data_IF_945647844213
#
_entry.id   IF_945647844213
#
_cell.length_a   1.000
_cell.length_b   1.000
_cell.length_c   1.000
_cell.angle_alpha   90.00
_cell.angle_beta   90.00
_cell.angle_gamma   90.00
#
_symmetry.space_group_name_H-M   'P 1'
#
loop_
_entity.id
_entity.type
_entity.pdbx_description
1 polymer ?
#
# COMPACT_ATOMS: atom_id res chain seq x y z
N UNK A 1 13.15 16.96 -6.31
CA UNK A 1 12.39 15.38 -5.14
C UNK A 1 12.71 16.28 -3.81
N UNK A 2 12.36 17.01 -3.15
CA UNK A 2 12.22 17.64 -1.92
C UNK A 2 13.18 16.93 -0.91
N UNK A 3 13.95 17.65 -0.25
CA UNK A 3 15.04 16.30 0.71
C UNK A 3 13.78 16.44 2.03
N UNK A 4 12.98 17.53 2.11
CA UNK A 4 11.75 17.13 3.28
C UNK A 4 10.96 16.01 3.11
N UNK A 5 10.46 15.57 1.93
CA UNK A 5 10.05 14.44 1.96
C UNK A 5 10.48 13.30 2.13
N UNK A 6 12.21 13.28 1.49
CA UNK A 6 12.69 11.87 2.26
C UNK A 6 13.08 12.01 3.36
N UNK A 7 13.21 12.87 3.68
CA UNK A 7 13.47 12.82 5.86
C UNK A 7 12.25 12.46 6.21
N UNK A 8 11.27 12.94 6.00
CA UNK A 8 9.76 12.41 6.45
C UNK A 8 9.23 11.55 6.15
N UNK A 9 9.86 10.57 4.93
CA UNK A 9 9.44 9.35 4.51
C UNK A 9 10.75 8.21 5.62
N UNK A 10 11.76 8.97 5.57
CA UNK A 10 12.72 7.50 6.33
C UNK A 10 12.41 8.18 7.23
N UNK A 11 11.77 8.75 8.18
CA UNK A 11 11.50 8.70 10.22
C UNK A 11 10.35 8.30 9.76
N UNK A 12 9.71 8.20 8.73
CA UNK A 12 8.27 6.85 9.08
C UNK A 12 8.50 5.74 8.91
N UNK A 13 9.07 5.51 7.87
CA UNK A 13 9.72 3.84 7.86
C UNK A 13 10.98 3.77 9.26
N UNK A 14 11.67 4.29 9.43
CA UNK A 14 12.63 4.35 10.77
C UNK A 14 11.16 4.22 12.23
N UNK A 15 10.44 4.76 12.14
CA UNK A 15 9.31 4.54 13.37
C UNK A 15 8.44 2.92 12.95
N UNK A 16 8.09 2.91 12.14
CA UNK A 16 7.27 1.49 11.45
C UNK A 16 8.47 0.43 12.07
N UNK A 17 9.59 0.83 11.72
CA UNK A 17 10.61 -0.48 11.86
C UNK A 17 11.02 -0.23 13.33
N UNK A 18 10.55 0.33 13.88
CA UNK A 18 10.97 0.55 15.18
C UNK A 18 9.70 -0.13 15.89
N UNK A 19 8.64 0.55 15.92
CA UNK A 19 7.18 -0.10 16.29
C UNK A 19 7.60 -2.33 15.70
N UNK A 20 8.02 -2.14 15.00
CA UNK A 20 8.45 -3.50 14.10
C UNK A 20 9.20 -4.28 15.17
N UNK A 21 10.32 -3.57 15.38
CA UNK A 21 11.66 -4.55 15.88
C UNK A 21 11.25 -4.24 17.58
N UNK A 22 10.35 -3.49 18.06
CA UNK A 22 9.86 -3.61 19.48
C UNK A 22 9.01 -4.73 19.70
N UNK A 23 8.12 -4.85 18.78
CA UNK A 23 7.05 -5.88 18.55
C UNK A 23 7.87 -7.72 18.31
N UNK A 24 9.46 -7.48 17.89
CA UNK A 24 9.85 -8.98 17.58
C UNK A 24 11.29 -8.79 18.53
N UNK A 25 11.30 -7.83 19.17
CA UNK A 25 12.08 -7.87 20.54
C UNK A 25 11.19 -8.46 22.06
N UNK A 26 10.07 -9.05 21.54
CA UNK A 26 9.30 -10.13 22.74
C UNK A 26 9.83 -11.45 22.21
N UNK A 27 9.80 -11.53 21.07
CA UNK A 27 10.19 -12.81 20.50
C UNK A 27 10.68 -12.84 19.23
N UNK A 28 12.07 -13.68 19.86
CA UNK A 28 13.24 -14.43 18.88
C UNK A 28 14.40 -13.78 18.01
N UNK A 29 15.59 -14.50 18.47
CA UNK A 29 16.82 -14.79 18.72
C UNK A 29 17.46 -14.49 17.09
N UNK A 30 19.08 -14.36 17.15
CA UNK A 30 19.64 -14.07 16.07
C UNK A 30 19.46 -14.92 15.26
N UNK A 31 19.57 -14.74 13.77
CA UNK A 31 20.39 -15.75 12.36
C UNK A 31 20.11 -15.19 10.92
N UNK A 32 20.89 -14.08 10.67
CA UNK A 32 20.83 -13.25 9.54
C UNK A 32 21.47 -13.47 8.51
N UNK A 33 21.80 -14.89 8.11
CA UNK A 33 22.77 -15.16 7.06
C UNK A 33 21.98 -16.34 6.69
N UNK A 34 20.59 -16.80 6.92
CA UNK A 34 20.07 -17.35 5.74
C UNK A 34 19.46 -17.26 4.58
N UNK A 35 19.58 -17.49 3.22
CA UNK A 35 18.23 -17.59 2.89
C UNK A 35 16.97 -17.72 3.25
N UNK A 36 15.50 -17.22 3.31
CA UNK A 36 14.73 -17.66 3.45
C UNK A 36 13.82 -18.66 3.32
N UNK A 37 13.48 -19.54 4.19
CA UNK A 37 12.70 -20.54 3.95
C UNK A 37 11.37 -20.18 3.06
N UNK A 38 10.90 -21.39 2.29
CA UNK A 38 9.94 -20.67 1.20
C UNK A 38 8.58 -20.50 2.07
N UNK A 39 8.59 -20.90 3.38
CA UNK A 39 6.86 -20.34 4.15
C UNK A 39 7.45 -18.91 4.64
N UNK A 40 9.02 -18.27 4.46
CA UNK A 40 8.99 -17.25 4.82
C UNK A 40 9.29 -16.38 3.90
N UNK A 41 8.97 -16.72 2.75
CA UNK A 41 9.03 -15.99 1.77
C UNK A 41 7.73 -15.82 1.32
N UNK A 42 7.24 -16.60 1.40
CA UNK A 42 5.37 -16.82 1.49
C UNK A 42 4.76 -15.51 2.47
N UNK A 43 5.35 -15.30 3.34
CA UNK A 43 5.56 -14.47 4.49
C UNK A 43 5.88 -13.17 3.96
N UNK A 44 6.59 -13.13 3.22
CA UNK A 44 6.77 -11.37 2.57
C UNK A 44 6.28 -10.80 2.46
N UNK A 45 5.21 -11.65 1.25
CA UNK A 45 4.20 -10.58 0.32
C UNK A 45 2.59 -10.84 0.29
N UNK A 46 2.60 -12.29 1.50
CA UNK A 46 0.84 -12.39 1.74
C UNK A 46 0.96 -11.78 3.13
N UNK A 47 0.13 -11.46 3.77
CA UNK A 47 -0.53 -10.45 5.04
C UNK A 47 -1.74 -10.99 4.78
N UNK A 48 -2.16 -12.49 5.75
CA UNK A 48 -3.60 -13.07 6.09
C UNK A 48 -4.54 -12.08 6.47
N UNK A 49 -4.09 -11.57 7.60
CA UNK A 49 -5.05 -10.18 8.09
C UNK A 49 -5.59 -9.62 7.07
N UNK A 50 -5.19 -9.05 6.44
CA UNK A 50 -5.64 -8.03 4.64
C UNK A 50 -6.04 -9.30 4.18
N UNK A 51 -5.80 -10.30 3.36
CA UNK A 51 -6.52 -11.54 2.89
C UNK A 51 -7.81 -11.59 3.47
N UNK A 52 -8.09 -12.11 5.08
CA UNK A 52 -9.44 -12.18 5.50
C UNK A 52 -10.39 -10.82 5.25
N UNK A 53 -9.81 -10.00 5.41
CA UNK A 53 -10.66 -8.81 5.80
C UNK A 53 -11.12 -8.53 4.18
N UNK A 54 -10.48 -8.54 3.48
CA UNK A 54 -10.62 -8.28 1.61
C UNK A 54 -11.77 -9.33 1.47
N UNK A 55 -11.52 -10.63 1.83
CA UNK A 55 -12.04 -11.53 1.66
C UNK A 55 -13.78 -11.39 2.12
N UNK A 56 -13.86 -10.82 3.47
CA UNK A 56 -15.37 -10.56 3.99
C UNK A 56 -15.86 -9.75 3.62
N UNK A 57 -14.98 -8.55 2.61
CA UNK A 57 -15.99 -7.50 1.94
C UNK A 57 -16.05 -7.96 0.39
N UNK A 58 -15.02 -8.64 -0.58
CA UNK A 58 -15.01 -8.96 -1.83
C UNK A 58 -14.48 -10.46 -2.37
N UNK A 59 -15.47 -11.37 -2.73
CA UNK A 59 -13.93 -12.44 -3.12
C UNK A 59 -13.44 -11.84 -4.58
N UNK A 60 -13.77 -10.60 -4.98
CA UNK A 60 -12.86 -10.57 -6.74
C UNK A 60 -11.79 -9.74 -5.62
N UNK A 61 -11.71 -8.99 -4.43
CA UNK A 61 -10.87 -8.35 -3.94
C UNK A 61 -9.51 -9.31 -3.40
N UNK A 62 -10.21 -9.93 -2.96
CA UNK A 62 -9.38 -11.42 -2.18
C UNK A 62 -8.39 -11.85 -3.29
N UNK A 63 -9.11 -11.51 -4.68
CA UNK A 63 -8.82 -12.64 -5.17
C UNK A 63 -7.31 -11.74 -6.20
N UNK A 64 -7.69 -10.33 -6.13
CA UNK A 64 -6.90 -9.72 -6.80
C UNK A 64 -5.44 -8.88 -6.00
N UNK A 65 -5.90 -9.25 -5.05
CA UNK A 65 -4.41 -9.74 -3.43
C UNK A 65 -4.13 -10.54 -3.82
N UNK A 66 -4.66 -11.88 -3.67
CA UNK A 66 -3.76 -13.49 -3.64
C UNK A 66 -3.01 -12.78 -5.36
N UNK A 67 -3.31 -12.60 -6.64
CA UNK A 67 -2.54 -12.32 -7.21
C UNK A 67 -1.57 -11.39 -7.31
N UNK A 68 -2.15 -9.98 -7.13
CA UNK A 68 -0.57 -10.19 -6.63
C UNK A 68 0.33 -10.33 -5.70
N UNK A 69 -0.04 -11.12 -5.15
CA UNK A 69 1.46 -11.75 -4.19
C UNK A 69 1.94 -13.15 -4.58
N UNK A 70 0.96 -13.59 -5.12
CA UNK A 70 1.67 -14.72 -6.76
C UNK A 70 2.41 -14.29 -7.52
N UNK A 71 2.32 -12.53 -7.77
CA UNK A 71 3.38 -12.25 -8.78
C UNK A 71 4.39 -12.00 -8.16
N UNK A 72 4.57 -11.66 -7.07
CA UNK A 72 5.79 -11.43 -6.29
C UNK A 72 6.62 -12.75 -6.17
N UNK A 73 6.04 -14.14 -5.64
CA UNK A 73 6.54 -15.05 -6.02
C UNK A 73 7.20 -15.70 -7.03
N UNK A 74 6.54 -15.00 -8.35
CA UNK A 74 7.14 -15.80 -9.44
C UNK A 74 8.85 -14.85 -9.72
N UNK A 75 9.15 -15.59 -9.26
CA UNK A 75 11.13 -14.97 -9.96
C UNK A 75 11.52 -15.11 -11.22
N UNK A 76 10.73 -15.54 -12.40
CA UNK A 76 10.66 -15.15 -13.81
C UNK A 76 9.92 -13.99 -14.29
N UNK A 77 9.10 -13.47 -13.43
CA UNK A 77 8.62 -12.33 -13.97
C UNK A 77 9.51 -11.37 -14.35
N UNK A 78 8.99 -11.09 -15.77
CA UNK A 78 9.70 -9.70 -16.47
C UNK A 78 9.45 -8.32 -16.35
N UNK A 79 7.97 -8.07 -16.02
CA UNK A 79 7.32 -6.92 -15.82
C UNK A 79 6.45 -7.03 -14.79
N UNK A 80 6.59 -6.01 -13.49
CA UNK A 80 5.46 -5.56 -12.93
C UNK A 80 4.61 -4.45 -12.93
N UNK A 81 4.66 -3.59 -13.98
CA UNK A 81 3.00 -2.55 -14.48
C UNK A 81 1.99 -3.48 -13.79
N UNK A 82 1.63 -4.06 -14.17
CA UNK A 82 0.50 -5.12 -14.19
C UNK A 82 -0.08 -5.51 -12.73
N UNK A 83 1.31 -5.52 -12.15
CA UNK A 83 1.27 -5.84 -10.64
C UNK A 83 0.95 -4.46 -9.49
N UNK A 84 1.60 -3.36 -9.94
CA UNK A 84 1.01 -2.13 -9.50
C UNK A 84 0.60 -1.39 -10.16
N UNK A 85 -0.38 -1.53 -11.38
CA UNK A 85 -1.83 -1.37 -11.52
C UNK A 85 -2.90 -1.44 -10.62
N UNK A 86 -2.83 -3.16 -10.38
CA UNK A 86 -3.59 -3.98 -9.51
C UNK A 86 -3.73 -3.55 -8.12
N UNK A 87 -2.61 -3.42 -7.25
CA UNK A 87 -2.33 -2.39 -6.29
C UNK A 87 -2.97 -1.46 -6.55
N UNK A 88 -2.79 0.03 -7.36
CA UNK A 88 -3.58 0.84 -7.63
C UNK A 88 -5.18 0.69 -7.41
N UNK A 89 -5.32 -0.14 -8.12
CA UNK A 89 -7.08 -0.70 -8.64
C UNK A 89 -7.80 -1.27 -7.20
N UNK A 90 -7.07 -1.81 -6.81
CA UNK A 90 -7.15 -2.85 -5.37
C UNK A 90 -7.21 -1.70 -4.23
N UNK A 91 -6.56 -1.04 -4.00
CA UNK A 91 -6.66 0.61 -3.32
C UNK A 91 -8.36 1.41 -3.56
N UNK A 92 -8.42 1.79 -4.68
CA UNK A 92 -9.28 2.43 -5.39
C UNK A 92 -10.88 1.61 -5.35
N UNK A 93 -10.67 0.33 -5.23
CA UNK A 93 -11.83 -0.63 -4.87
C UNK A 93 -12.16 -0.75 -3.72
N UNK A 94 -11.34 -0.64 -2.26
CA UNK A 94 -11.66 -0.39 -1.73
C UNK A 94 -11.86 0.88 -0.65
N UNK A 95 -11.86 2.20 -1.52
CA UNK A 95 -12.05 3.58 -0.83
C UNK A 95 -13.20 3.56 -1.67
N UNK A 96 -13.77 3.45 -2.91
CA UNK A 96 -15.08 3.23 -3.07
C UNK A 96 -16.17 2.29 -1.92
N UNK A 97 -15.42 1.02 -1.86
CA UNK A 97 -16.88 0.27 -0.63
C UNK A 97 -16.70 1.09 0.34
N UNK A 98 -15.56 1.97 1.21
CA UNK A 98 -15.55 2.03 2.41
C UNK A 98 -16.14 3.94 2.46
N UNK A 99 -15.95 4.26 1.41
CA UNK A 99 -16.53 6.10 1.22
C UNK A 99 -16.88 6.02 -0.14
N UNK A 100 -18.35 5.47 -0.32
CA UNK A 100 -18.98 5.76 -1.26
C UNK A 100 -19.64 7.55 -1.53
N UNK A 101 -19.19 7.36 -2.91
CA UNK A 101 -19.33 9.38 -2.94
C UNK A 101 -20.19 10.20 -2.14
N UNK A 102 -21.27 9.45 -2.47
CA UNK A 102 -22.67 10.31 -1.63
C UNK A 102 -22.18 10.74 -0.30
N UNK A 103 -21.97 9.18 0.73
CA UNK A 103 -21.72 9.64 2.07
C UNK A 103 -20.67 10.41 2.04
N UNK A 104 -19.40 10.63 1.54
CA UNK A 104 -18.44 11.76 1.58
C UNK A 104 -19.11 12.75 1.48
N UNK A 105 -19.58 12.97 0.23
CA UNK A 105 -20.57 14.49 0.04
C UNK A 105 -21.07 15.17 0.96
N UNK A 106 -21.70 14.51 1.92
CA UNK A 106 -22.29 14.96 3.25
C UNK A 106 -21.67 15.41 4.24
N UNK A 107 -20.38 15.30 4.19
CA UNK A 107 -19.64 15.72 5.66
C UNK A 107 -19.57 17.00 5.23
N UNK A 108 -19.09 17.84 6.55
CA UNK A 108 -19.16 19.13 6.98
C UNK A 108 -18.10 19.73 6.84
N UNK A 109 -17.02 18.88 6.50
CA UNK A 109 -15.55 19.02 5.96
C UNK A 109 -15.87 19.01 4.56
N UNK A 110 -16.33 18.14 4.54
CA UNK A 110 -15.91 18.49 2.63
C UNK A 110 -16.07 19.63 1.82
N UNK A 111 -15.34 19.88 0.84
CA UNK A 111 -14.91 20.71 -0.37
C UNK A 111 -14.68 20.01 -1.45
N UNK A 112 -15.58 20.33 -3.00
CA UNK A 112 -15.05 20.09 -3.79
C UNK A 112 -14.04 21.02 -4.51
N UNK A 113 -12.70 19.68 -4.51
CA UNK A 113 -11.56 20.32 -4.97
C UNK A 113 -11.64 20.54 -6.82
N UNK A 114 -10.92 21.74 -7.12
CA UNK A 114 -10.88 22.09 -8.89
C UNK A 114 -10.54 20.66 -9.67
N UNK A 115 -11.54 20.94 -10.58
CA UNK A 115 -10.97 19.86 -12.01
C UNK A 115 -11.80 18.49 -11.29
N UNK A 116 -12.46 18.10 -10.16
CA UNK A 116 -12.96 17.07 -9.76
C UNK A 116 -14.62 17.09 -9.93
N UNK A 117 -14.58 15.90 -9.98
CA UNK A 117 -16.50 15.12 -10.28
C UNK A 117 -16.97 14.68 -8.82
N UNK A 118 -16.01 14.74 -8.16
CA UNK A 118 -16.68 14.19 -6.43
C UNK A 118 -15.75 13.98 -5.92
N UNK A 119 -15.47 13.54 -4.73
CA UNK A 119 -14.68 13.24 -3.86
C UNK A 119 -13.28 12.70 -4.15
N UNK A 120 -12.27 13.29 -3.90
CA UNK A 120 -10.60 13.25 -4.22
C UNK A 120 -10.49 11.72 -3.23
N UNK A 121 -9.65 10.80 -3.50
CA UNK A 121 -9.35 9.25 -2.77
C UNK A 121 -8.48 10.33 -1.39
N UNK A 122 -7.83 11.06 -1.24
CA UNK A 122 -7.21 11.58 -0.10
C UNK A 122 -9.05 11.89 0.83
N UNK A 123 -9.85 12.72 0.26
CA UNK A 123 -11.08 12.53 1.14
C UNK A 123 -11.83 11.30 1.34
N UNK A 124 -11.60 10.70 0.58
CA UNK A 124 -12.45 9.05 0.83
C UNK A 124 -11.17 8.79 2.00
N UNK A 125 -9.84 8.53 2.15
CA UNK A 125 -9.58 8.41 3.37
C UNK A 125 -9.59 9.08 4.62
N UNK A 126 -9.71 10.12 4.55
CA UNK A 126 -10.10 10.87 5.47
C UNK A 126 -11.47 10.39 6.11
N UNK A 127 -12.38 10.12 5.40
CA UNK A 127 -13.84 9.84 5.33
C UNK A 127 -13.44 8.44 6.24
N UNK A 128 -13.26 7.69 6.06
CA UNK A 128 -12.76 5.92 6.85
C UNK A 128 -11.99 5.97 7.77
N UNK A 129 -11.09 6.77 7.68
CA UNK A 129 -10.12 7.24 9.30
C UNK A 129 -11.00 7.99 10.15
N UNK A 130 -12.04 8.87 9.95
CA UNK A 130 -12.72 9.41 11.22
C UNK A 130 -14.01 8.12 11.62
N UNK A 131 -14.57 7.23 10.71
CA UNK A 131 -15.83 6.36 10.79
C UNK A 131 -14.85 5.01 12.20
N UNK A 132 -13.46 4.94 11.50
CA UNK A 132 -12.81 4.09 12.38
C UNK A 132 -12.44 4.73 13.61
N UNK A 133 -12.61 5.72 13.95
CA UNK A 133 -12.32 6.72 15.08
C UNK A 133 -11.11 6.62 15.23
N UNK A 134 -10.17 6.79 14.18
CA UNK A 134 -8.71 6.53 14.35
C UNK A 134 -7.96 8.15 15.03
N UNK A 135 -6.50 7.15 15.54
CA UNK A 135 -6.31 8.40 16.78
C UNK A 135 -4.91 9.56 15.76
N UNK A 136 -4.77 10.19 16.37
CA UNK A 136 -4.53 11.48 15.89
C UNK A 136 -3.35 11.18 14.23
N UNK A 137 -2.37 10.10 14.88
CA UNK A 137 -1.46 9.29 14.24
C UNK A 137 -1.55 9.17 12.72
N UNK A 138 -2.76 8.61 13.00
CA UNK A 138 -4.02 7.86 11.50
C UNK A 138 -4.10 8.98 11.06
N UNK A 139 -4.33 10.26 11.35
CA UNK A 139 -4.89 10.94 10.70
C UNK A 139 -3.30 11.71 9.53
N UNK A 140 -2.27 11.33 10.12
CA UNK A 140 -1.13 11.71 8.86
C UNK A 140 -1.09 10.84 7.87
N UNK A 141 -1.80 9.29 7.55
CA UNK A 141 -1.71 8.68 6.31
C UNK A 141 -2.84 9.03 5.33
N UNK A 142 -3.18 10.26 5.62
CA UNK A 142 -4.00 10.78 4.52
C UNK A 142 -3.06 11.71 3.54
N UNK A 143 -1.88 11.97 4.11
CA UNK A 143 -0.76 12.66 3.01
C UNK A 143 0.10 11.83 2.17
N UNK A 144 0.22 9.82 2.52
CA UNK A 144 0.55 9.00 1.58
C UNK A 144 0.25 8.69 0.74
N UNK A 145 -1.39 8.84 0.45
CA UNK A 145 -1.94 8.30 -0.65
C UNK A 145 -1.35 9.15 -2.04
N UNK A 146 -0.70 10.51 -1.96
CA UNK A 146 -0.64 11.04 -3.31
C UNK A 146 0.95 10.43 -3.51
N UNK A 147 1.61 9.52 -2.25
CA UNK A 147 2.54 8.68 -2.30
C UNK A 147 2.44 7.62 -3.28
N UNK A 148 1.85 6.72 -2.82
CA UNK A 148 1.12 5.60 -3.65
C UNK A 148 0.87 6.12 -4.80
N UNK A 149 0.24 7.19 -5.83
CA UNK A 149 -0.36 7.33 -6.71
C UNK A 149 0.85 8.16 -7.37
N UNK A 150 1.78 9.27 -6.81
CA UNK A 150 3.14 9.35 -7.27
C UNK A 150 4.47 8.06 -7.54
N UNK A 151 4.03 7.63 -6.85
CA UNK A 151 5.33 5.63 -7.49
C UNK A 151 4.94 5.10 -8.28
N UNK A 152 3.01 4.94 -8.53
CA UNK A 152 2.49 4.33 -9.55
C UNK A 152 2.61 4.96 -10.95
N UNK A 153 2.60 6.55 -10.79
CA UNK A 153 2.70 7.02 -12.19
C UNK A 153 4.58 7.03 -12.44
N UNK A 154 5.31 7.52 -10.83
CA UNK A 154 6.95 6.91 -11.66
C UNK A 154 6.92 5.74 -12.74
N UNK A 155 6.92 4.63 -11.96
CA UNK A 155 7.03 3.35 -12.09
C UNK A 155 6.10 3.43 -13.82
N UNK A 156 5.39 3.31 -14.01
CA UNK A 156 4.67 3.47 -15.33
C UNK A 156 5.40 4.10 -15.90
N UNK A 157 5.95 5.43 -15.86
CA UNK A 157 6.37 6.09 -16.76
C UNK A 157 8.07 5.79 -16.96
N UNK A 158 8.69 5.16 -15.48
CA UNK A 158 10.18 4.50 -15.76
C UNK A 158 10.01 3.37 -16.72
N UNK A 159 8.86 2.61 -16.89
CA UNK A 159 9.19 1.32 -17.75
C UNK A 159 8.29 1.86 -18.96
N UNK A 160 8.19 2.77 -19.26
CA UNK A 160 7.69 3.21 -20.63
C UNK A 160 9.19 3.81 -20.87
N UNK A 161 9.78 4.46 -20.43
CA UNK A 161 11.17 4.76 -20.66
C UNK A 161 12.42 3.85 -21.11
N UNK A 162 12.23 2.75 -20.68
CA UNK A 162 12.78 1.61 -20.41
C UNK A 162 12.57 0.67 -21.37
N UNK A 163 11.26 0.41 -22.24
CA UNK A 163 11.32 -0.18 -23.30
C UNK A 163 12.13 -0.10 -24.24
N UNK A 164 12.85 1.44 -23.85
CA UNK A 164 13.49 2.12 -25.01
C UNK A 164 14.80 1.97 -24.63
N UNK A 165 15.11 0.49 -23.56
CA UNK A 165 16.75 0.02 -22.86
C UNK A 165 17.00 -0.56 -22.61
N UNK A 166 17.19 -2.00 -22.50
CA UNK A 166 17.02 -3.17 -22.16
C UNK A 166 17.60 -3.75 -21.23
N UNK A 167 17.85 -2.87 -20.07
CA UNK A 167 19.34 -3.58 -19.08
C UNK A 167 18.71 -3.00 -17.80
N UNK A 168 17.73 -3.45 -17.50
CA UNK A 168 16.86 -2.85 -16.19
C UNK A 168 16.13 -3.16 -15.22
N UNK A 169 16.19 -4.49 -15.16
CA UNK A 169 15.09 -5.65 -14.77
C UNK A 169 14.69 -5.51 -13.23
N UNK A 170 16.07 -5.48 -12.14
CA UNK A 170 16.23 -5.49 -10.95
C UNK A 170 15.23 -4.49 -10.08
N UNK A 171 15.37 -3.15 -10.47
CA UNK A 171 14.94 -1.77 -9.76
C UNK A 171 13.02 -1.87 -10.26
N UNK A 172 12.77 -2.26 -11.04
CA UNK A 172 10.97 -2.58 -11.43
C UNK A 172 10.49 -3.52 -10.28
N UNK A 173 11.23 -4.61 -9.74
CA UNK A 173 10.53 -5.23 -8.80
C UNK A 173 10.74 -4.61 -7.49
N UNK A 174 11.64 -4.05 -7.18
CA UNK A 174 12.04 -3.50 -5.85
C UNK A 174 10.98 -2.23 -5.74
N UNK A 175 10.81 -1.27 -7.08
CA UNK A 175 9.96 -0.53 -6.65
C UNK A 175 8.22 -1.03 -6.70
N UNK A 176 7.79 -1.66 -7.59
CA UNK A 176 6.35 -2.75 -7.26
C UNK A 176 6.52 -3.12 -5.60
N UNK A 177 7.22 -3.61 -5.14
CA UNK A 177 7.39 -4.37 -3.71
C UNK A 177 7.41 -2.86 -2.98
N UNK A 178 7.58 -1.62 -2.69
CA UNK A 178 7.18 -0.50 -2.13
C UNK A 178 6.11 -0.18 -2.20
N UNK A 179 5.68 -0.33 -3.17
CA UNK A 179 3.88 0.08 -3.18
C UNK A 179 3.14 -0.87 -2.46
N UNK A 180 3.30 -2.18 -2.72
CA UNK A 180 3.07 -2.78 -1.77
C UNK A 180 3.28 -3.00 -0.27
N UNK A 181 4.17 -2.26 -0.17
CA UNK A 181 4.43 -2.29 1.71
C UNK A 181 3.80 -0.75 1.88
N UNK A 182 3.52 0.26 0.62
CA UNK A 182 2.74 1.40 1.56
C UNK A 182 1.24 0.92 1.23
N UNK A 183 0.40 -0.04 0.38
CA UNK A 183 -0.52 -0.61 0.26
C UNK A 183 -0.92 -1.29 1.87
N UNK A 184 0.08 -2.23 2.11
CA UNK A 184 -0.43 -3.11 3.31
C UNK A 184 -0.01 -2.00 4.98
N UNK A 185 0.66 -0.91 4.69
CA UNK A 185 0.16 -0.04 5.71
C UNK A 185 -1.09 0.42 5.55
N UNK A 186 -1.75 0.82 4.66
CA UNK A 186 -2.64 1.51 4.35
C UNK A 186 -3.84 0.47 4.64
N UNK A 187 -4.01 -0.67 4.21
CA UNK A 187 -5.08 -1.62 4.43
C UNK A 187 -4.70 -1.71 5.75
N UNK A 188 -4.24 -1.79 6.44
CA UNK A 188 -4.04 -1.46 8.19
C UNK A 188 -5.41 -1.03 8.65
N UNK A 189 -4.84 0.10 8.16
CA UNK A 189 -6.05 1.58 8.90
C UNK A 189 -6.98 1.87 8.18
N UNK A 190 -7.42 1.14 6.55
CA UNK A 190 -8.37 1.25 6.07
C UNK A 190 -9.80 0.35 6.32
N UNK A 191 -9.17 -0.86 6.61
CA UNK A 191 -9.64 -2.43 6.98
C UNK A 191 -10.19 -2.38 8.58
N UNK A 192 -9.56 -1.18 8.90
CA UNK A 192 -9.39 -1.62 11.06
C UNK A 192 -9.16 -2.61 11.19
N UNK A 193 -7.71 -2.99 11.09
CA UNK A 193 -7.45 -3.86 11.37
C UNK A 193 -5.93 -3.91 13.03
N UNK A 194 -5.52 -4.72 13.17
CA UNK A 194 -5.04 -4.11 14.72
C UNK A 194 -3.49 -4.85 13.72
N UNK A 195 -2.45 -4.28 14.12
CA UNK A 195 -0.70 -4.85 13.81
C UNK A 195 -0.97 -5.83 15.16
N UNK A 196 -0.39 -7.01 14.85
CA UNK A 196 -0.14 -8.20 15.72
C UNK A 196 1.28 -7.72 16.03
#
# INVERSE_FOLDING_TARGET
MDDQIRSRFDLALKQARLARQSAANLGINENVTRRPTADAQKNLYMDEPILQALRDVSDAMADSYLQITADFQDEDRLNWDGTAHTIRELLRKILEQFAPADEVLKQKWYKQEADTSGPTQKQKVRYILEQNNSDSKQKQVVNNIDIIDSLVGSLVRDVYGRASDAAHRSKDKTEAYKILRYFHAFAYDLLNLKAS
#
